data_IF_057101327965
#
_entry.id   IF_057101327965
#
_cell.length_a   1.000
_cell.length_b   1.000
_cell.length_c   1.000
_cell.angle_alpha   90.00
_cell.angle_beta   90.00
_cell.angle_gamma   90.00
#
_symmetry.space_group_name_H-M   'P 1'
#
loop_
_entity.id
_entity.type
_entity.pdbx_description
1 polymer ?
#
# COMPACT_ATOMS: atom_id res chain seq x y z
N UNK A 1 -37.49 -53.96 12.91
CA UNK A 1 -37.71 -52.57 12.16
C UNK A 1 -37.90 -53.10 10.69
N UNK A 2 -39.17 -52.28 10.23
CA UNK A 2 -39.18 -53.08 9.16
C UNK A 2 -38.20 -51.64 8.07
N UNK A 3 -37.92 -52.67 6.81
CA UNK A 3 -37.09 -52.48 5.64
C UNK A 3 -37.85 -50.98 5.29
N UNK A 4 -39.25 -50.86 5.44
CA UNK A 4 -39.49 -49.53 5.31
C UNK A 4 -39.35 -48.30 6.32
N UNK A 5 -39.44 -48.65 7.50
CA UNK A 5 -38.75 -47.45 8.60
C UNK A 5 -36.95 -47.56 8.21
N UNK A 6 -36.87 -48.32 7.74
CA UNK A 6 -34.72 -48.09 7.69
C UNK A 6 -34.82 -47.14 6.23
N UNK A 7 -35.26 -47.54 5.27
CA UNK A 7 -35.15 -46.56 4.03
C UNK A 7 -35.44 -45.08 4.63
N UNK A 8 -36.85 -44.90 5.10
CA UNK A 8 -37.28 -43.56 6.21
C UNK A 8 -36.34 -42.70 6.13
N UNK A 9 -35.50 -43.47 7.55
CA UNK A 9 -34.24 -43.11 8.45
C UNK A 9 -32.77 -42.80 7.58
N UNK A 10 -32.89 -43.57 6.40
CA UNK A 10 -31.84 -43.34 5.73
C UNK A 10 -31.96 -42.25 5.19
N UNK A 11 -33.05 -41.73 4.38
CA UNK A 11 -33.45 -40.62 3.71
C UNK A 11 -33.15 -39.36 4.76
N UNK A 12 -33.80 -39.35 5.77
CA UNK A 12 -33.63 -38.52 6.51
C UNK A 12 -32.29 -37.80 7.06
N UNK A 13 -31.20 -39.14 7.24
CA UNK A 13 -29.98 -38.88 7.69
C UNK A 13 -29.36 -38.53 6.52
N UNK A 14 -29.69 -38.57 5.21
CA UNK A 14 -28.75 -37.98 3.85
C UNK A 14 -29.54 -36.42 4.22
N UNK A 15 -30.67 -36.35 3.41
CA UNK A 15 -30.89 -34.88 4.07
C UNK A 15 -30.22 -34.08 5.13
N UNK A 16 -30.60 -34.32 6.50
CA UNK A 16 -29.29 -33.71 7.60
C UNK A 16 -28.01 -33.45 7.16
N UNK A 17 -27.64 -35.34 6.44
CA UNK A 17 -26.42 -34.71 6.11
C UNK A 17 -25.93 -33.70 5.15
N UNK A 18 -26.59 -33.70 4.02
CA UNK A 18 -26.93 -32.56 3.01
C UNK A 18 -26.93 -31.06 3.59
N UNK A 19 -27.76 -30.67 4.26
CA UNK A 19 -27.93 -29.67 5.34
C UNK A 19 -26.56 -29.18 5.94
N UNK A 20 -25.98 -30.31 6.67
CA UNK A 20 -25.50 -29.75 8.22
C UNK A 20 -24.05 -29.60 6.66
N UNK A 21 -23.55 -30.02 5.39
CA UNK A 21 -22.71 -29.41 5.02
C UNK A 21 -22.72 -28.25 3.93
N UNK A 22 -23.94 -27.96 4.17
CA UNK A 22 -24.47 -26.60 3.41
C UNK A 22 -24.00 -25.72 4.51
N UNK A 23 -24.30 -25.95 5.18
CA UNK A 23 -24.45 -24.88 7.22
C UNK A 23 -22.99 -24.75 7.09
N UNK A 24 -21.86 -25.86 7.57
CA UNK A 24 -20.83 -25.84 7.37
C UNK A 24 -19.88 -25.09 5.94
N UNK A 25 -20.31 -25.24 4.91
CA UNK A 25 -19.84 -24.12 3.63
C UNK A 25 -20.03 -23.16 3.74
N UNK A 26 -21.46 -22.51 4.31
CA UNK A 26 -21.67 -20.74 4.30
C UNK A 26 -21.35 -20.74 6.01
N UNK A 27 -21.14 -21.03 7.07
CA UNK A 27 -20.17 -21.13 7.86
C UNK A 27 -18.62 -20.38 7.68
N UNK A 28 -17.78 -21.56 6.68
CA UNK A 28 -16.88 -20.91 6.52
C UNK A 28 -16.51 -19.50 5.95
N UNK A 29 -17.58 -20.09 5.06
CA UNK A 29 -17.59 -18.44 3.74
C UNK A 29 -17.71 -16.96 5.18
N UNK A 30 -18.85 -17.15 5.76
CA UNK A 30 -18.61 -16.23 7.01
C UNK A 30 -17.10 -15.69 7.92
N UNK A 31 -17.14 -17.24 8.19
CA UNK A 31 -15.24 -17.25 8.50
C UNK A 31 -14.51 -16.55 7.94
N UNK A 32 -14.51 -16.94 6.67
CA UNK A 32 -13.46 -15.97 5.95
C UNK A 32 -13.55 -15.02 5.34
N UNK A 33 -14.69 -14.02 6.15
CA UNK A 33 -14.97 -12.86 5.73
C UNK A 33 -15.15 -11.76 6.96
N UNK A 34 -15.24 -12.78 8.09
CA UNK A 34 -15.01 -12.20 9.50
C UNK A 34 -13.34 -12.10 10.03
N UNK A 35 -12.62 -12.97 9.29
CA UNK A 35 -11.18 -12.69 9.49
C UNK A 35 -10.64 -11.95 8.32
N UNK A 36 -11.11 -11.73 7.36
CA UNK A 36 -10.49 -10.09 6.42
C UNK A 36 -11.07 -9.05 7.37
N UNK A 37 -12.15 -8.96 7.71
CA UNK A 37 -12.62 -7.66 8.60
C UNK A 37 -11.51 -7.91 9.92
N UNK A 38 -11.40 -8.48 10.38
CA UNK A 38 -10.07 -8.74 11.63
C UNK A 38 -9.08 -8.16 11.36
N UNK A 39 -8.73 -8.80 10.04
CA UNK A 39 -7.07 -7.97 9.37
C UNK A 39 -7.18 -6.68 8.73
N UNK A 40 -8.49 -6.09 8.63
CA UNK A 40 -8.53 -4.48 8.51
C UNK A 40 -8.75 -3.71 9.44
N UNK A 41 -9.29 -4.50 10.49
CA UNK A 41 -9.57 -3.74 11.91
C UNK A 41 -7.89 -3.20 12.46
N UNK A 42 -7.16 -4.89 12.66
CA UNK A 42 -5.68 -4.67 12.82
C UNK A 42 -4.40 -3.44 12.09
N UNK A 43 -4.75 -3.65 11.04
CA UNK A 43 -4.02 -2.47 10.27
C UNK A 43 -4.30 -1.21 10.19
N UNK A 44 -5.61 -0.66 10.63
CA UNK A 44 -6.10 0.83 10.87
C UNK A 44 -6.59 0.47 12.68
N UNK A 45 -5.69 -0.07 13.34
CA UNK A 45 -5.22 0.10 14.76
C UNK A 45 -4.06 0.13 14.87
N UNK A 46 -3.18 -0.26 14.10
CA UNK A 46 -1.45 0.18 13.76
C UNK A 46 -1.52 0.65 13.31
N UNK A 47 -2.27 1.86 12.26
CA UNK A 47 -2.17 3.40 11.51
C UNK A 47 -2.38 4.48 12.35
N UNK A 48 -3.58 4.02 12.96
CA UNK A 48 -3.88 5.00 14.48
C UNK A 48 -2.72 5.31 15.08
N UNK A 49 -2.64 3.90 15.94
CA UNK A 49 -0.92 3.88 16.82
C UNK A 49 -0.07 4.48 16.49
N UNK A 50 0.20 4.47 15.14
CA UNK A 50 1.68 4.79 14.21
C UNK A 50 1.24 6.59 14.39
N UNK A 51 0.18 6.76 13.86
CA UNK A 51 -0.07 8.15 13.80
C UNK A 51 0.37 9.42 14.63
N UNK A 52 -0.99 8.71 16.59
CA UNK A 52 -0.16 8.99 17.00
C UNK A 52 0.95 9.32 17.81
N UNK A 53 1.67 8.47 17.49
CA UNK A 53 3.28 8.33 17.97
C UNK A 53 4.30 9.29 16.65
N UNK A 54 3.41 9.51 15.74
CA UNK A 54 4.81 10.45 14.72
C UNK A 54 4.43 11.96 15.32
N UNK A 55 5.34 12.21 15.13
CA UNK A 55 6.07 14.14 15.44
C UNK A 55 5.42 14.70 14.32
N UNK A 56 3.81 14.32 13.36
CA UNK A 56 3.69 15.54 12.58
C UNK A 56 1.84 15.19 12.43
N UNK A 57 2.04 14.16 13.52
CA UNK A 57 0.14 14.32 14.25
C UNK A 57 -0.73 15.16 14.56
N UNK A 58 0.01 16.65 14.57
CA UNK A 58 -0.63 17.57 14.58
C UNK A 58 -1.33 18.44 13.30
N UNK A 59 -1.19 17.43 12.32
CA UNK A 59 -1.38 17.98 11.02
C UNK A 59 -0.95 19.64 10.81
N UNK A 60 0.20 19.64 10.87
CA UNK A 60 1.35 20.56 10.81
C UNK A 60 1.21 20.68 8.83
N UNK A 61 1.57 22.15 8.90
CA UNK A 61 1.50 22.61 7.30
C UNK A 61 3.41 22.21 7.14
N UNK A 62 3.77 21.78 6.05
CA UNK A 62 4.96 21.66 5.67
C UNK A 62 5.36 22.79 4.38
N UNK A 63 6.93 23.59 4.54
CA UNK A 63 6.63 23.93 3.77
C UNK A 63 5.89 25.02 3.19
N UNK A 64 5.11 25.67 3.87
CA UNK A 64 4.16 26.78 4.19
C UNK A 64 3.38 26.33 2.69
N UNK A 65 2.77 25.18 2.58
CA UNK A 65 2.31 24.51 1.53
C UNK A 65 1.73 23.42 1.59
N UNK A 66 2.03 22.38 2.32
CA UNK A 66 1.37 21.09 2.20
C UNK A 66 0.94 21.10 3.77
N UNK A 67 -0.11 20.80 3.66
CA UNK A 67 -0.93 20.75 4.87
C UNK A 67 -1.08 19.21 4.91
N UNK A 68 -0.35 18.78 5.81
CA UNK A 68 -0.42 17.36 6.78
C UNK A 68 -2.22 17.19 6.92
N UNK A 69 -3.10 15.94 6.29
CA UNK A 69 -3.57 15.23 7.14
C UNK A 69 -3.53 13.93 7.82
N UNK A 70 -3.53 12.85 7.09
CA UNK A 70 -3.66 11.53 7.79
C UNK A 70 -2.80 10.98 7.74
N UNK A 71 -1.78 10.11 8.17
CA UNK A 71 -0.80 9.06 8.02
C UNK A 71 -1.62 7.68 7.49
N UNK A 72 -0.40 7.65 5.57
CA UNK A 72 -1.18 6.50 5.01
C UNK A 72 -0.45 5.30 5.43
N UNK A 73 0.90 5.54 5.93
CA UNK A 73 2.22 4.38 6.22
C UNK A 73 3.33 4.31 6.68
N UNK A 74 3.86 3.72 7.12
CA UNK A 74 5.03 3.64 8.05
C UNK A 74 6.02 2.40 6.86
N UNK A 75 6.93 3.25 6.79
CA UNK A 75 8.03 2.09 5.86
C UNK A 75 8.59 1.39 6.82
N UNK A 76 9.20 -0.10 6.19
CA UNK A 76 9.56 -1.17 6.76
C UNK A 76 10.29 -1.15 7.74
N UNK A 77 11.39 -0.15 7.65
CA UNK A 77 12.05 -0.02 8.64
C UNK A 77 11.81 1.21 9.72
N UNK A 78 10.88 1.87 9.69
CA UNK A 78 10.74 2.49 10.42
C UNK A 78 11.07 4.09 9.88
N UNK A 79 12.26 4.15 8.95
CA UNK A 79 12.74 5.33 8.69
C UNK A 79 12.00 6.61 7.84
N UNK A 80 10.79 6.22 7.60
CA UNK A 80 10.04 6.84 6.43
C UNK A 80 8.49 6.61 6.93
N UNK A 81 7.61 7.43 6.86
CA UNK A 81 6.52 8.05 7.09
C UNK A 81 5.68 8.20 5.88
N UNK A 82 4.51 7.85 5.37
CA UNK A 82 3.29 8.54 4.16
C UNK A 82 2.66 9.05 4.59
N UNK A 83 1.96 10.81 4.63
CA UNK A 83 0.89 11.11 4.56
C UNK A 83 0.22 11.30 3.09
N UNK A 84 -1.03 11.36 3.95
CA UNK A 84 -1.76 12.52 2.95
C UNK A 84 -1.57 13.80 3.28
N UNK A 85 -1.56 14.48 2.21
CA UNK A 85 -1.98 16.17 2.67
C UNK A 85 -2.02 16.74 1.72
N UNK A 86 -2.81 18.17 1.81
CA UNK A 86 -3.33 19.20 0.74
C UNK A 86 -2.46 19.98 0.10
N UNK A 87 -2.10 20.18 -0.87
CA UNK A 87 -1.42 21.13 -1.69
C UNK A 87 -1.58 22.61 -1.58
N UNK A 88 -1.63 24.05 -1.04
CA UNK A 88 -2.67 25.29 -1.18
C UNK A 88 -2.65 26.05 -2.26
N UNK A 89 -0.99 25.71 -2.63
CA UNK A 89 -0.80 26.23 -4.02
C UNK A 89 -1.74 25.39 -5.22
N UNK A 90 -1.24 24.26 -5.71
CA UNK A 90 -2.20 23.64 -6.49
C UNK A 90 -3.39 23.16 -6.23
N UNK A 91 -4.20 23.47 -4.93
CA UNK A 91 -5.29 23.60 -4.96
C UNK A 91 -5.41 21.28 -4.88
N UNK A 92 -4.44 20.55 -4.69
CA UNK A 92 -5.01 19.08 -4.95
C UNK A 92 -3.97 18.18 -4.06
N UNK A 93 -5.04 16.98 -3.60
CA UNK A 93 -4.19 16.20 -2.66
C UNK A 93 -2.64 15.15 -3.21
N UNK A 94 -2.17 15.50 -2.26
CA UNK A 94 -0.60 14.73 -2.64
C UNK A 94 -0.42 14.08 -1.62
N UNK A 95 0.60 12.81 -1.53
CA UNK A 95 1.46 12.05 -0.50
C UNK A 95 2.69 12.45 -0.77
N UNK A 96 2.79 13.11 0.95
CA UNK A 96 4.24 13.43 1.56
C UNK A 96 4.81 12.47 1.73
N UNK A 97 6.09 11.87 1.71
CA UNK A 97 6.95 10.83 2.19
C UNK A 97 7.64 11.35 3.05
N UNK A 98 7.71 11.43 4.23
CA UNK A 98 8.46 11.71 5.15
C UNK A 98 10.10 10.91 5.13
N UNK A 99 10.83 11.18 5.53
CA UNK A 99 12.15 10.54 5.41
C UNK A 99 13.08 11.13 6.62
N UNK A 100 13.48 10.23 7.32
CA UNK A 100 13.66 10.26 9.07
C UNK A 100 15.15 9.97 9.08
N UNK A 101 16.40 10.74 9.15
CA UNK A 101 17.71 10.40 9.38
C UNK A 101 17.99 9.72 10.67
N UNK A 102 18.44 8.86 10.82
CA UNK A 102 19.36 7.85 12.07
C UNK A 102 20.12 9.25 12.87
N UNK A 103 19.93 9.72 13.60
CA UNK A 103 20.13 11.10 14.78
C UNK A 103 22.06 10.24 14.78
N UNK A 104 22.41 9.25 15.11
CA UNK A 104 23.06 8.51 15.60
C UNK A 104 24.41 8.40 14.48
N UNK A 105 24.07 8.32 13.06
CA UNK A 105 24.76 8.50 12.22
C UNK A 105 25.71 9.22 11.81
N UNK A 106 26.88 9.35 11.77
CA UNK A 106 28.06 10.16 10.98
C UNK A 106 27.65 10.85 10.12
N UNK A 107 28.16 12.87 10.12
CA UNK A 107 28.10 12.90 9.13
C UNK A 107 28.06 12.59 7.62
N UNK A 108 29.33 12.26 7.57
CA UNK A 108 29.20 11.53 6.17
C UNK A 108 28.82 10.34 5.33
N UNK A 109 27.76 9.96 6.75
CA UNK A 109 26.65 8.65 6.00
C UNK A 109 25.76 9.58 5.68
N UNK A 110 24.94 10.69 6.92
CA UNK A 110 23.60 11.72 6.40
C UNK A 110 23.48 12.09 5.04
N UNK A 111 25.04 12.65 4.40
CA UNK A 111 25.39 13.30 3.49
C UNK A 111 25.73 11.99 2.29
N UNK A 112 26.28 11.26 2.55
CA UNK A 112 25.57 10.07 1.35
C UNK A 112 24.25 9.73 1.20
N UNK A 113 23.44 9.60 2.38
CA UNK A 113 22.19 9.36 2.13
C UNK A 113 21.10 10.70 1.49
N UNK A 114 21.77 11.64 1.57
CA UNK A 114 20.64 12.95 1.48
C UNK A 114 21.18 12.65 -0.07
N UNK A 115 22.51 12.41 -0.60
CA UNK A 115 22.98 12.59 -2.14
C UNK A 115 22.39 11.50 -3.25
N UNK A 116 21.85 10.22 -2.47
CA UNK A 116 21.73 9.05 -2.70
C UNK A 116 20.23 9.68 -3.42
N UNK A 117 18.88 9.71 -2.22
CA UNK A 117 17.84 10.80 -2.14
C UNK A 117 17.72 11.69 -3.22
N UNK A 118 18.90 12.61 -3.53
CA UNK A 118 18.55 14.07 -4.31
C UNK A 118 18.97 12.93 -5.63
N UNK A 119 19.64 11.95 -5.69
CA UNK A 119 19.86 11.59 -7.02
C UNK A 119 18.70 10.48 -7.61
N UNK A 120 17.82 10.21 -6.80
CA UNK A 120 16.53 9.07 -7.04
C UNK A 120 15.87 10.23 -7.53
N UNK A 121 15.60 11.69 -6.89
CA UNK A 121 14.30 12.65 -7.20
C UNK A 121 14.69 13.25 -8.51
N UNK A 122 15.90 13.56 -8.90
CA UNK A 122 16.58 14.03 -9.76
C UNK A 122 16.39 13.10 -11.36
N UNK A 123 16.08 11.57 -11.02
CA UNK A 123 15.90 10.89 -11.96
C UNK A 123 14.59 10.61 -12.44
N UNK A 124 12.97 10.65 -10.55
CA UNK A 124 12.21 10.51 -10.59
C UNK A 124 11.12 12.14 -11.10
N UNK A 125 11.60 12.97 -11.23
CA UNK A 125 10.79 14.65 -11.37
C UNK A 125 11.43 14.62 -12.98
N UNK A 126 11.82 13.58 -14.02
CA UNK A 126 11.87 13.68 -15.54
C UNK A 126 11.35 13.14 -15.64
N UNK A 127 10.55 11.71 -14.91
CA UNK A 127 9.37 11.42 -15.20
C UNK A 127 8.09 11.56 -15.61
N UNK A 128 7.17 11.09 -16.80
CA UNK A 128 5.85 11.66 -16.57
C UNK A 128 5.38 10.62 -17.82
N UNK A 129 4.86 9.60 -17.23
CA UNK A 129 4.08 8.36 -17.67
C UNK A 129 2.46 8.04 -16.90
N UNK A 130 1.61 7.73 -17.12
CA UNK A 130 0.05 7.62 -16.28
C UNK A 130 0.33 6.40 -15.57
N UNK A 131 1.38 5.62 -16.04
CA UNK A 131 1.57 4.58 -15.14
C UNK A 131 2.95 4.35 -14.19
N UNK A 132 3.06 5.89 -13.95
CA UNK A 132 4.84 6.19 -13.36
C UNK A 132 3.78 6.73 -11.90
N UNK A 133 3.76 6.62 -10.75
CA UNK A 133 3.57 7.66 -9.95
C UNK A 133 4.45 9.06 -10.30
N UNK A 134 3.83 10.32 -10.28
CA UNK A 134 4.70 11.20 -10.48
C UNK A 134 5.30 11.93 -9.09
N UNK A 135 6.41 12.72 -9.37
CA UNK A 135 6.86 13.27 -8.35
C UNK A 135 6.90 14.62 -8.51
N UNK A 136 6.54 15.54 -7.66
CA UNK A 136 5.89 17.00 -7.63
C UNK A 136 7.09 17.32 -6.76
N UNK A 137 7.90 17.57 -5.62
CA UNK A 137 8.90 18.11 -5.07
C UNK A 137 9.74 17.59 -3.86
N UNK A 138 10.65 17.96 -3.73
CA UNK A 138 11.38 17.74 -2.88
C UNK A 138 11.65 19.09 -1.76
N UNK A 139 12.09 18.65 -0.28
CA UNK A 139 12.33 19.50 0.24
C UNK A 139 12.88 19.13 1.82
N UNK A 140 13.51 19.64 2.40
CA UNK A 140 14.37 19.63 3.41
C UNK A 140 13.20 20.32 4.97
N UNK A 141 12.73 19.45 6.09
CA UNK A 141 12.06 20.06 6.73
C UNK A 141 12.81 19.93 7.96
N UNK A 142 14.20 19.49 8.20
CA UNK A 142 15.12 19.67 9.15
C UNK A 142 16.46 18.71 8.74
N UNK A 143 17.26 19.05 10.20
CA UNK A 143 18.73 18.80 9.15
C UNK A 143 18.83 16.92 9.50
N UNK A 144 17.94 16.97 10.32
CA UNK A 144 17.48 14.93 9.88
C UNK A 144 16.70 14.50 9.48
N UNK A 145 15.65 15.34 8.61
CA UNK A 145 14.84 15.08 7.82
C UNK A 145 14.30 15.67 6.85
N UNK A 146 13.60 14.91 5.64
CA UNK A 146 13.58 15.74 4.36
C UNK A 146 11.97 15.34 3.57
N UNK A 147 11.41 15.81 3.09
CA UNK A 147 10.24 15.06 2.43
C UNK A 147 9.94 15.35 0.76
N UNK A 148 9.62 13.85 0.14
CA UNK A 148 9.06 13.74 -0.98
C UNK A 148 7.52 14.22 -1.21
N UNK A 149 6.99 15.15 -2.12
CA UNK A 149 5.65 14.85 -2.62
C UNK A 149 5.68 13.88 -3.70
N UNK A 150 4.54 12.83 -3.71
CA UNK A 150 4.35 12.51 -4.42
C UNK A 150 2.65 12.91 -4.81
N UNK A 151 2.60 12.45 -6.08
CA UNK A 151 1.33 11.84 -6.57
C UNK A 151 0.15 10.96 -5.66
N UNK A 152 -0.74 11.38 -5.27
CA UNK A 152 -1.91 10.36 -4.39
C UNK A 152 -2.55 9.99 -5.11
N UNK A 153 -2.11 8.43 -5.04
CA UNK A 153 -2.85 7.47 -5.57
C UNK A 153 -4.18 7.11 -4.34
N UNK A 154 -5.59 7.20 -4.71
CA UNK A 154 -6.24 6.38 -4.36
C UNK A 154 -6.24 4.84 -4.53
N UNK A 155 -6.75 4.07 -3.01
CA UNK A 155 -6.85 2.94 -2.62
C UNK A 155 -5.56 2.38 -2.23
N UNK A 156 -5.32 0.99 -2.69
CA UNK A 156 -4.01 0.23 -1.84
C UNK A 156 -3.23 -0.24 -3.01
N UNK A 157 -2.21 -0.93 -2.25
CA UNK A 157 -1.34 -1.76 -3.10
C UNK A 157 -1.44 -2.97 -3.31
N UNK A 158 -1.03 -3.62 -4.50
CA UNK A 158 -1.40 -5.09 -5.09
C UNK A 158 -0.88 -6.06 -3.88
N UNK A 159 0.14 -5.48 -2.83
CA UNK A 159 0.63 -6.57 -2.04
C UNK A 159 -0.77 -6.64 -1.19
N UNK A 160 -1.33 -5.57 -0.59
CA UNK A 160 -3.02 -6.00 0.26
C UNK A 160 -4.09 -6.41 -0.50
N UNK A 161 -3.78 -6.39 -1.95
CA UNK A 161 -5.54 -7.03 -2.69
C UNK A 161 -5.06 -8.23 -2.84
N UNK A 162 -3.83 -9.15 -3.00
CA UNK A 162 -3.18 -10.12 -3.31
C UNK A 162 -3.85 -10.60 -1.54
N UNK A 163 -3.15 -10.19 -0.46
CA UNK A 163 -3.30 -10.30 1.33
C UNK A 163 -5.05 -11.03 1.47
N UNK A 164 -5.81 -9.96 0.53
CA UNK A 164 -7.31 -10.01 0.98
C UNK A 164 -7.74 -10.83 -0.19
N UNK A 165 -7.52 -11.27 -0.79
CA UNK A 165 -8.44 -12.37 -1.99
C UNK A 165 -7.43 -13.39 -2.36
N UNK A 166 -6.22 -14.19 -1.75
CA UNK A 166 -5.42 -15.07 -2.12
C UNK A 166 -4.79 -15.30 -3.19
N UNK A 167 -5.56 -14.60 -4.34
CA UNK A 167 -5.33 -14.73 -5.91
C UNK A 167 -5.82 -13.81 -6.78
N UNK A 168 -5.33 -13.54 -7.99
CA UNK A 168 -5.84 -12.45 -8.80
C UNK A 168 -6.38 -13.57 -9.90
N UNK A 169 -7.65 -13.50 -10.67
CA UNK A 169 -8.16 -14.05 -12.08
C UNK A 169 -7.09 -14.12 -13.51
N UNK A 170 -7.00 -14.73 -13.94
CA UNK A 170 -5.89 -14.74 -14.83
C UNK A 170 -6.15 -13.34 -15.62
N UNK A 171 -7.59 -12.63 -16.14
CA UNK A 171 -8.09 -12.10 -16.93
C UNK A 171 -7.24 -10.32 -16.22
N UNK A 172 -7.65 -10.15 -15.10
CA UNK A 172 -7.59 -9.32 -14.07
C UNK A 172 -5.81 -8.82 -13.87
N UNK A 173 -4.99 -10.32 -13.87
CA UNK A 173 -3.80 -10.60 -13.45
C UNK A 173 -2.63 -9.72 -14.77
N UNK A 174 -3.23 -10.36 -16.22
CA UNK A 174 -3.15 -9.95 -17.59
C UNK A 174 -3.23 -8.05 -17.51
N UNK A 175 -4.60 -7.61 -17.15
CA UNK A 175 -4.40 -6.11 -17.74
C UNK A 175 -3.81 -5.63 -16.50
N UNK A 176 -3.20 -5.76 -15.22
CA UNK A 176 -2.41 -5.46 -14.10
C UNK A 176 -0.72 -5.33 -14.69
N UNK A 177 -0.42 -6.58 -15.29
CA UNK A 177 0.81 -7.05 -16.22
C UNK A 177 1.17 -5.95 -17.49
N UNK A 178 -0.42 -6.07 -17.96
CA UNK A 178 0.14 -5.08 -19.43
C UNK A 178 0.46 -3.53 -18.96
N UNK A 179 -0.50 -3.00 -18.06
CA UNK A 179 -0.15 -1.42 -17.30
C UNK A 179 1.86 -1.26 -17.12
N UNK A 180 2.38 -2.19 -15.95
CA UNK A 180 3.41 -2.19 -15.64
C UNK A 180 4.56 -2.46 -16.83
N UNK A 181 4.57 -3.64 -17.35
CA UNK A 181 4.86 -3.22 -18.59
C UNK A 181 5.02 -2.38 -19.67
N UNK A 182 3.93 -1.40 -19.49
CA UNK A 182 3.80 -0.59 -20.43
C UNK A 182 4.99 0.81 -20.00
N UNK A 183 4.78 0.95 -18.52
CA UNK A 183 5.87 1.42 -17.53
C UNK A 183 7.26 1.20 -17.89
N UNK A 184 6.92 -0.46 -17.56
CA UNK A 184 8.86 -0.65 -17.33
C UNK A 184 9.50 -0.09 -18.95
N UNK A 185 8.69 -0.25 -19.97
CA UNK A 185 8.84 0.39 -21.70
C UNK A 185 9.20 1.18 -21.32
N UNK A 186 8.57 2.78 -21.01
CA UNK A 186 8.62 3.82 -21.09
C UNK A 186 9.96 3.98 -20.12
N UNK A 187 10.43 3.79 -18.81
CA UNK A 187 11.87 3.64 -18.47
C UNK A 187 12.86 3.53 -19.17
N UNK A 188 12.41 2.45 -19.86
CA UNK A 188 13.63 1.77 -20.73
C UNK A 188 13.90 2.78 -21.62
N UNK A 189 13.18 3.16 -22.52
CA UNK A 189 13.40 4.25 -23.51
C UNK A 189 14.55 5.34 -23.21
N UNK A 190 14.12 5.78 -21.66
CA UNK A 190 14.94 7.02 -21.35
C UNK A 190 16.26 6.90 -21.32
N UNK A 191 17.37 7.65 -21.70
CA UNK A 191 18.54 8.08 -21.82
C UNK A 191 19.27 8.68 -20.71
N UNK A 192 19.99 7.66 -19.56
CA UNK A 192 19.88 6.43 -19.72
C UNK A 192 19.34 5.55 -19.36
N UNK A 193 18.75 4.50 -19.99
CA UNK A 193 17.80 4.11 -19.45
C UNK A 193 17.61 3.24 -17.82
N UNK A 194 16.46 3.48 -17.45
CA UNK A 194 16.04 3.32 -15.96
C UNK A 194 15.23 2.08 -15.65
N UNK A 195 16.49 1.42 -14.59
CA UNK A 195 15.88 0.34 -13.96
C UNK A 195 15.54 0.28 -13.02
N UNK A 196 14.42 0.27 -12.30
CA UNK A 196 13.79 0.22 -11.14
C UNK A 196 14.53 -0.81 -10.09
N UNK A 197 14.73 -1.72 -10.03
CA UNK A 197 15.71 -2.43 -9.67
C UNK A 197 14.90 -3.21 -7.92
N UNK A 198 13.48 -2.32 -7.31
CA UNK A 198 12.84 -2.98 -6.73
C UNK A 198 11.32 -3.20 -7.01
N UNK A 199 10.80 -3.98 -8.22
CA UNK A 199 9.53 -3.88 -8.45
C UNK A 199 8.82 -5.19 -7.56
N UNK A 200 7.67 -4.66 -6.67
CA UNK A 200 7.39 -5.76 -6.27
C UNK A 200 5.85 -5.55 -6.04
N UNK A 201 4.94 -6.26 -5.63
CA UNK A 201 3.53 -5.59 -5.46
C UNK A 201 3.13 -4.78 -4.59
N UNK A 202 3.86 -4.40 -3.30
CA UNK A 202 3.74 -3.54 -2.48
C UNK A 202 4.02 -2.04 -3.21
N UNK A 203 4.63 -1.58 -4.62
CA UNK A 203 5.31 -0.85 -5.27
C UNK A 203 4.09 -0.41 -6.31
N UNK A 204 2.81 -1.41 -6.50
CA UNK A 204 1.76 -1.00 -7.50
C UNK A 204 0.81 -0.79 -6.67
N UNK A 205 0.50 0.06 -7.01
CA UNK A 205 -1.00 1.33 -6.58
C UNK A 205 -1.84 1.10 -7.67
#
# INVERSE_FOLDING_TARGET
MNWYEYYEQDEILKLRSQALKKEDGDLQLELEKLERERNLHIRELKRIHNEDQSRFNNHSTLNERFLLLMLLGKGLCGFSEVHKAFDLKEQRYVACKIHQLNKEWKDDKKANYIKHALREYNIHKQLDHPRVVRLYDVFEIDANSFCTVLEYCDGHDLDFYLKQHKSIPEREARSIIMQVVHALKYLNEIKPPIIHYDLKPGNII
#
